data_IF_201942780883
#
_entry.id   IF_201942780883
#
_cell.length_a   1.000
_cell.length_b   1.000
_cell.length_c   1.000
_cell.angle_alpha   90.00
_cell.angle_beta   90.00
_cell.angle_gamma   90.00
#
_symmetry.space_group_name_H-M   'P 1'
#
loop_
_entity.id
_entity.type
_entity.pdbx_description
1 polymer ?
#
# COMPACT_ATOMS: atom_id res chain seq x y z
N UNK A 1 8.32 2.86 11.34
CA UNK A 1 8.16 4.13 11.28
C UNK A 1 7.06 4.29 10.58
N UNK A 2 6.65 4.18 9.53
CA UNK A 2 5.50 4.27 8.62
C UNK A 2 4.90 2.99 7.77
N UNK A 3 3.92 3.32 7.66
CA UNK A 3 2.84 2.32 7.19
C UNK A 3 2.31 2.62 5.81
N UNK A 4 2.32 2.51 4.55
CA UNK A 4 1.58 3.28 3.52
C UNK A 4 0.61 1.98 2.71
N UNK A 5 -0.41 2.34 2.83
CA UNK A 5 -1.55 1.22 1.91
C UNK A 5 -1.49 2.16 0.52
N UNK A 6 -0.71 1.44 -0.43
CA UNK A 6 -1.40 1.53 -1.82
C UNK A 6 -2.39 0.50 -2.53
N UNK A 7 -3.50 1.26 -2.92
CA UNK A 7 -4.64 0.69 -3.47
C UNK A 7 -5.55 1.45 -4.18
N UNK A 8 -5.70 0.66 -5.49
CA UNK A 8 -7.22 1.07 -6.60
C UNK A 8 -8.33 1.15 -6.04
N UNK A 9 -8.45 0.25 -5.20
CA UNK A 9 -9.86 -0.19 -4.96
C UNK A 9 -10.31 -0.33 -3.51
N UNK A 10 -9.80 0.89 -2.77
CA UNK A 10 -10.15 0.87 -1.27
C UNK A 10 -11.38 0.72 -0.47
N UNK A 11 -11.66 0.06 0.28
CA UNK A 11 -12.57 -0.43 0.54
C UNK A 11 -13.75 0.81 2.31
N UNK A 12 -12.94 1.70 1.60
CA UNK A 12 -13.76 2.91 2.34
C UNK A 12 -12.60 3.89 1.87
N UNK A 13 -13.19 5.28 2.41
CA UNK A 13 -12.58 7.16 2.09
C UNK A 13 -11.75 7.04 3.50
N UNK A 14 -12.49 6.92 4.70
CA UNK A 14 -12.20 7.11 6.07
C UNK A 14 -12.73 5.91 6.85
N UNK A 15 -12.25 5.70 8.26
CA UNK A 15 -10.66 5.92 8.32
C UNK A 15 -9.95 4.95 7.33
N UNK A 16 -8.05 5.68 7.34
CA UNK A 16 -7.14 5.01 6.68
C UNK A 16 -6.84 3.28 6.92
N UNK A 17 -6.88 2.49 6.20
CA UNK A 17 -7.46 1.45 6.51
C UNK A 17 -5.34 0.89 6.84
N UNK A 18 -4.62 1.62 6.42
CA UNK A 18 -3.32 1.70 6.46
C UNK A 18 -3.03 1.93 8.67
N UNK A 19 -4.04 2.92 9.04
CA UNK A 19 -4.09 3.07 10.48
C UNK A 19 -4.63 1.38 11.19
N UNK A 20 -5.27 0.75 10.27
CA UNK A 20 -5.89 -0.39 11.03
C UNK A 20 -4.58 -1.35 11.18
N UNK A 21 -4.01 -1.15 9.99
CA UNK A 21 -2.60 -2.35 9.68
C UNK A 21 -2.00 -1.77 10.59
N UNK A 22 -1.26 -0.46 10.90
CA UNK A 22 -0.62 -0.20 12.13
C UNK A 22 -1.04 -0.57 13.64
N UNK A 23 -1.92 -0.59 13.66
CA UNK A 23 -2.87 -1.22 14.98
C UNK A 23 -2.94 -2.25 15.36
N UNK A 24 -2.80 -3.22 14.00
CA UNK A 24 -2.78 -4.94 13.84
C UNK A 24 -1.67 -5.06 13.93
N UNK A 25 -0.25 -4.34 13.71
CA UNK A 25 0.57 -4.93 13.65
C UNK A 25 1.69 -4.31 15.28
N UNK A 26 0.87 -4.35 16.23
CA UNK A 26 1.28 -3.47 17.45
C UNK A 26 2.01 -2.53 17.61
N UNK A 27 1.88 -1.36 16.10
CA UNK A 27 3.08 0.04 16.09
C UNK A 27 2.43 0.78 17.33
N UNK A 28 3.09 1.17 18.38
CA UNK A 28 2.63 2.49 19.01
C UNK A 28 3.00 3.72 18.46
N UNK A 29 3.91 3.82 17.66
CA UNK A 29 4.47 5.17 17.01
C UNK A 29 4.80 5.34 15.81
N UNK A 30 4.65 6.06 15.04
CA UNK A 30 5.24 6.34 13.56
C UNK A 30 3.52 7.32 12.69
N UNK A 31 3.65 7.28 11.57
CA UNK A 31 2.59 7.62 11.11
C UNK A 31 1.97 6.34 10.12
N UNK A 32 0.95 6.47 9.22
CA UNK A 32 0.07 5.40 8.14
C UNK A 32 -0.83 6.56 7.67
N UNK A 33 -0.93 5.51 6.25
CA UNK A 33 -1.84 6.99 5.19
C UNK A 33 -1.82 5.82 4.30
N UNK A 34 -3.22 6.10 3.31
CA UNK A 34 -3.72 5.23 2.09
C UNK A 34 -3.27 6.60 1.28
N UNK A 35 -2.70 5.45 0.11
CA UNK A 35 -2.73 6.37 -1.30
C UNK A 35 -3.30 5.83 -2.57
N UNK A 36 -4.23 6.28 -3.41
CA UNK A 36 -4.63 5.87 -4.39
C UNK A 36 -4.05 6.37 -5.53
N UNK A 37 -3.29 5.42 -6.37
CA UNK A 37 -3.42 6.25 -8.20
C UNK A 37 -3.67 5.25 -9.07
N UNK A 38 -4.28 4.57 -8.70
CA UNK A 38 -5.25 3.62 -10.01
C UNK A 38 -4.43 2.19 -9.99
N UNK A 39 -3.81 1.73 -10.88
CA UNK A 39 -3.10 1.03 -11.73
C UNK A 39 -1.20 0.98 -10.93
N UNK A 40 -0.86 2.24 -10.81
CA UNK A 40 -0.05 2.93 -10.65
C UNK A 40 -0.06 2.98 -9.06
N UNK A 41 -0.64 2.59 -8.11
CA UNK A 41 -0.58 2.67 -6.55
C UNK A 41 0.56 2.09 -6.10
N UNK A 42 0.69 0.82 -6.58
CA UNK A 42 1.84 0.01 -6.00
C UNK A 42 3.76 0.38 -5.97
N UNK A 43 3.30 1.12 -7.83
CA UNK A 43 5.12 2.00 -7.84
C UNK A 43 4.90 3.59 -6.97
N UNK A 44 4.10 3.83 -7.03
CA UNK A 44 3.99 5.35 -5.86
C UNK A 44 3.83 5.06 -4.73
N UNK A 45 3.54 3.94 -4.38
CA UNK A 45 3.69 3.86 -2.59
C UNK A 45 4.98 3.50 -2.73
N UNK A 46 5.70 2.52 -3.28
CA UNK A 46 7.27 2.31 -3.40
C UNK A 46 7.92 3.45 -3.57
N UNK A 47 7.87 4.48 -4.29
CA UNK A 47 8.55 5.89 -4.44
C UNK A 47 8.20 6.88 -3.47
N UNK A 48 6.99 6.83 -2.95
CA UNK A 48 6.95 7.73 -1.06
C UNK A 48 7.61 7.18 -0.39
N UNK A 49 7.89 5.53 -0.25
CA UNK A 49 8.32 5.18 0.49
C UNK A 49 9.97 5.54 0.82
N UNK A 50 10.94 5.48 -0.72
CA UNK A 50 11.96 5.28 -1.07
C UNK A 50 12.25 7.25 -0.35
N UNK A 51 11.04 7.90 -1.01
CA UNK A 51 11.37 9.02 -0.89
C UNK A 51 11.29 9.77 0.91
N UNK A 52 10.22 8.91 1.75
CA UNK A 52 10.45 9.60 2.94
C UNK A 52 11.57 8.60 3.65
N UNK A 53 12.61 7.85 2.89
CA UNK A 53 13.75 7.34 3.85
C UNK A 53 14.69 8.23 3.24
N UNK A 54 14.86 8.72 1.97
CA UNK A 54 15.96 10.18 1.68
C UNK A 54 15.51 10.88 1.99
N UNK A 55 14.16 11.55 2.81
CA UNK A 55 13.87 12.89 3.80
C UNK A 55 14.43 12.90 5.15
N UNK A 56 15.11 11.10 5.45
CA UNK A 56 14.92 11.16 6.48
C UNK A 56 13.82 11.55 7.71
N UNK A 57 12.44 11.14 7.08
CA UNK A 57 11.14 11.31 8.02
C UNK A 57 11.04 9.65 8.68
N UNK A 58 11.86 8.53 7.88
CA UNK A 58 11.42 7.07 8.67
C UNK A 58 12.73 6.72 7.76
N UNK A 59 13.05 5.45 8.59
CA UNK A 59 14.23 4.79 8.41
C UNK A 59 14.25 3.22 7.99
N UNK A 60 12.20 3.25 8.29
CA UNK A 60 11.60 1.71 7.53
C UNK A 60 10.30 1.50 7.36
N UNK A 61 9.66 1.86 5.88
CA UNK A 61 8.46 1.89 5.83
C UNK A 61 7.76 0.27 5.12
N UNK A 62 6.87 0.57 5.62
CA UNK A 62 5.47 -0.87 5.15
C UNK A 62 4.85 -0.42 3.98
N UNK A 63 4.87 -1.24 3.03
CA UNK A 63 4.33 -0.41 1.96
C UNK A 63 3.37 -1.77 1.61
N UNK A 64 2.52 -1.51 2.17
CA UNK A 64 0.87 -2.91 1.61
C UNK A 64 0.25 -2.63 0.35
N UNK A 65 0.56 -3.37 -0.60
CA UNK A 65 -0.57 -3.22 -1.42
C UNK A 65 -2.05 -4.41 -1.60
N UNK A 66 -2.64 -3.80 -1.52
CA UNK A 66 -4.19 -4.61 -1.13
C UNK A 66 -4.98 -4.60 -2.31
N UNK A 67 -5.41 -5.07 -3.16
CA UNK A 67 -6.01 -4.35 -4.82
C UNK A 67 -7.69 -5.64 -4.65
N UNK A 68 -8.38 -5.35 -3.92
CA UNK A 68 -9.64 -6.28 -3.89
C UNK A 68 -10.76 -5.70 -4.70
N UNK A 69 -10.43 -6.38 -6.42
CA UNK A 69 -10.76 -5.83 -7.42
C UNK A 69 -12.35 -6.43 -7.63
N UNK A 70 -12.91 -7.16 -6.89
CA UNK A 70 -13.95 -8.57 -7.04
C UNK A 70 -14.90 -7.61 -6.49
N UNK A 71 -14.91 -6.74 -5.84
CA UNK A 71 -15.68 -5.99 -5.35
C UNK A 71 -16.97 -5.08 -6.10
N UNK A 72 -16.19 -4.59 -6.86
CA UNK A 72 -15.46 -3.43 -7.64
C UNK A 72 -16.45 -3.84 -9.24
N UNK A 73 -16.82 -5.14 -9.88
CA UNK A 73 -16.72 -5.56 -10.92
C UNK A 73 -18.17 -5.80 -10.77
N UNK A 74 -18.43 -5.95 -12.60
CA UNK A 74 -19.61 -6.30 -13.56
C UNK A 74 -19.76 -7.63 -13.37
N UNK A 75 -19.95 -8.63 -12.38
CA UNK A 75 -20.02 -10.27 -13.06
C UNK A 75 -20.63 -10.10 -14.42
N UNK A 76 -21.60 -9.44 -15.13
CA UNK A 76 -22.07 -9.45 -16.24
C UNK A 76 -21.95 -9.24 -17.72
N UNK A 77 -20.50 -8.21 -17.27
CA UNK A 77 -19.52 -7.81 -18.32
C UNK A 77 -18.26 -8.68 -18.79
N UNK A 78 -18.53 -9.13 -19.73
CA UNK A 78 -18.23 -10.53 -20.69
C UNK A 78 -16.63 -9.88 -20.89
N UNK A 79 -16.62 -8.56 -21.40
CA UNK A 79 -15.14 -7.80 -21.79
C UNK A 79 -14.38 -7.88 -20.44
N UNK A 80 -15.08 -7.79 -19.27
CA UNK A 80 -13.95 -7.73 -18.28
C UNK A 80 -13.40 -8.51 -17.07
N UNK A 81 -15.16 -9.08 -16.76
CA UNK A 81 -14.77 -9.51 -15.62
C UNK A 81 -13.95 -10.59 -15.23
N UNK A 82 -13.30 -11.10 -15.89
CA UNK A 82 -12.27 -12.18 -16.07
C UNK A 82 -10.95 -11.58 -15.94
N UNK A 83 -10.46 -9.94 -16.11
CA UNK A 83 -9.07 -9.98 -16.25
C UNK A 83 -8.94 -9.70 -15.06
N UNK A 84 -9.83 -9.31 -13.89
CA UNK A 84 -9.65 -9.12 -12.72
C UNK A 84 -9.70 -9.57 -11.54
N UNK A 85 -9.11 -9.48 -9.94
CA UNK A 85 -8.89 -10.31 -9.29
C UNK A 85 -8.44 -9.79 -8.12
N UNK A 86 -8.34 -10.48 -7.20
CA UNK A 86 -7.99 -10.01 -5.85
C UNK A 86 -6.66 -10.75 -5.28
N UNK A 87 -5.31 -9.66 -4.65
CA UNK A 87 -4.52 -9.94 -4.17
C UNK A 87 -4.20 -8.86 -3.15
N UNK A 88 -2.60 -9.18 -2.29
CA UNK A 88 -2.34 -8.57 -1.61
C UNK A 88 -0.80 -8.83 -1.70
N UNK A 89 -0.07 -7.84 -1.60
CA UNK A 89 1.56 -7.62 -1.35
C UNK A 89 1.59 -6.87 0.08
N UNK A 90 3.14 -7.53 -0.03
CA UNK A 90 3.88 -5.91 1.23
C UNK A 90 5.14 -5.91 0.72
N UNK A 91 6.12 -4.55 0.75
CA UNK A 91 7.07 -4.81 0.95
C UNK A 91 7.76 -3.67 1.71
N UNK A 92 8.86 -4.62 2.55
CA UNK A 92 9.48 -3.87 3.22
C UNK A 92 10.58 -2.58 2.89
N UNK A 93 10.65 -1.45 3.02
CA UNK A 93 11.88 -0.19 2.24
C UNK A 93 12.29 0.16 3.40
N UNK A 94 13.87 -0.25 3.68
CA UNK A 94 14.50 0.43 4.79
C UNK A 94 16.15 0.84 4.14
N UNK A 95 16.54 2.21 5.40
CA UNK A 95 17.90 2.38 4.75
C UNK A 95 18.78 1.49 5.46
N UNK A 96 19.40 1.02 4.50
CA UNK A 96 21.10 -0.05 4.42
C UNK A 96 21.84 1.07 3.80
N UNK A 97 22.93 0.57 4.93
CA UNK A 97 24.60 1.02 4.66
C UNK A 97 25.47 0.36 3.87
N UNK A 98 24.69 -1.16 3.51
CA UNK A 98 25.37 -2.79 2.71
C UNK A 98 24.62 -2.51 1.56
N UNK A 99 25.13 -2.22 0.18
CA UNK A 99 24.34 -2.43 -0.71
C UNK A 99 23.79 -4.42 -0.95
N UNK A 100 23.07 -4.29 -0.70
CA UNK A 100 22.48 -5.81 -1.30
C UNK A 100 21.92 -5.58 -2.82
N UNK A 101 22.79 -6.50 -3.50
CA UNK A 101 23.42 -6.95 -4.14
C UNK A 101 23.84 -6.25 -5.69
#
# INVERSE_FOLDING_TARGET
>A
DAVILACSNMQRAYPAVAVEIQAALGMTHGYAFDINVACSAATFGLQQAVDAIKAGSSKRVLVVNAEITSGHLNWTDYSSHFIFGDVATAIVVEESETKAG
#
